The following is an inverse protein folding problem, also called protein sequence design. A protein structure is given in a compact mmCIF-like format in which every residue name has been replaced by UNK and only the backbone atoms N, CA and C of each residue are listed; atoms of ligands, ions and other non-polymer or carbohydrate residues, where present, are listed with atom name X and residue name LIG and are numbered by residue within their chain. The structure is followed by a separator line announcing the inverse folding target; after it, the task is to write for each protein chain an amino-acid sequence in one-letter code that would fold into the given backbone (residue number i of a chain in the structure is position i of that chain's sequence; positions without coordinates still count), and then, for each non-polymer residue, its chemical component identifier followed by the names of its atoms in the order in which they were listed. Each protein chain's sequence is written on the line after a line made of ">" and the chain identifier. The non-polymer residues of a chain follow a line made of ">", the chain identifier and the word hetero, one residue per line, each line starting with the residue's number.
data_IF_075530800323
#
_entry.id   IF_075530800323
#
_cell.length_a   1.000
_cell.length_b   1.000
_cell.length_c   1.000
_cell.angle_alpha   90.00
_cell.angle_beta   90.00
_cell.angle_gamma   90.00
#
_symmetry.space_group_name_H-M   'P 1'
#
loop_
_entity.id
_entity.type
_entity.pdbx_description
1 polymer ?
#
# COMPACT_ATOMS: atom_id res chain seq x y z
N UNK A 1 -4.66 -3.03 -12.66
CA UNK A 1 -4.60 -1.82 -13.05
C UNK A 1 -5.23 -2.05 -14.61
N UNK A 2 -3.87 -2.91 -15.42
CA UNK A 2 -3.83 -3.13 -16.93
C UNK A 2 -5.24 -3.66 -17.57
N UNK A 3 -5.11 -5.25 -16.63
CA UNK A 3 -6.67 -6.24 -17.37
C UNK A 3 -8.14 -5.46 -17.02
N UNK A 4 -7.76 -4.49 -16.48
CA UNK A 4 -9.34 -3.84 -15.58
C UNK A 4 -9.69 -2.54 -16.72
N UNK A 5 -8.36 -2.61 -18.06
CA UNK A 5 -8.94 -1.08 -18.76
C UNK A 5 -8.17 -0.14 -18.24
N UNK A 6 -7.39 -0.09 -17.44
CA UNK A 6 -7.28 1.10 -16.75
C UNK A 6 -5.96 2.09 -17.70
N UNK A 7 -5.30 3.62 -17.52
CA UNK A 7 -4.51 3.36 -17.97
C UNK A 7 -2.96 3.54 -16.87
N UNK A 8 -1.67 4.17 -17.10
CA UNK A 8 -0.63 4.03 -16.50
C UNK A 8 -0.59 4.74 -15.03
N UNK A 9 -1.63 6.22 -15.40
CA UNK A 9 -1.71 6.97 -13.97
C UNK A 9 -3.04 5.98 -12.90
N UNK A 10 -3.63 5.57 -13.70
CA UNK A 10 -5.08 5.26 -12.67
C UNK A 10 -3.89 3.70 -12.08
N UNK A 11 -3.74 3.01 -13.03
CA UNK A 11 -2.82 1.59 -12.58
C UNK A 11 -1.87 2.19 -11.40
N UNK A 12 -0.88 3.19 -11.25
CA UNK A 12 -0.17 3.52 -10.42
C UNK A 12 -1.28 4.22 -9.02
N UNK A 13 -2.32 4.84 -9.49
CA UNK A 13 -2.99 4.84 -8.55
C UNK A 13 -3.66 3.40 -7.67
N UNK A 14 -4.38 2.60 -8.18
CA UNK A 14 -4.50 1.53 -7.76
C UNK A 14 -3.18 1.12 -6.80
N UNK A 15 -2.70 1.03 -7.76
CA UNK A 15 -1.37 0.24 -6.58
C UNK A 15 -1.19 1.05 -5.38
N UNK A 16 -1.08 2.12 -5.39
CA UNK A 16 -0.57 2.55 -3.74
C UNK A 16 -2.14 2.43 -2.81
N UNK A 17 -3.19 2.66 -3.40
CA UNK A 17 -4.47 2.57 -2.84
C UNK A 17 -4.32 0.93 -2.32
N UNK A 18 -4.13 -0.10 -2.78
CA UNK A 18 -3.84 -1.57 -2.45
C UNK A 18 -3.00 -1.81 -1.46
N UNK A 19 -1.59 -1.03 -1.47
CA UNK A 19 -0.66 -0.88 -0.54
C UNK A 19 -0.93 -0.54 0.77
N UNK A 20 -1.69 0.54 0.69
CA UNK A 20 -2.27 1.41 1.61
C UNK A 20 -3.09 0.93 2.58
N UNK A 21 -3.92 0.11 1.97
CA UNK A 21 -5.14 -0.86 2.56
C UNK A 21 -4.89 -1.59 3.88
N UNK A 22 -3.45 -1.91 4.30
CA UNK A 22 -2.93 -2.39 5.43
C UNK A 22 -2.90 -1.34 6.68
N UNK A 23 -3.21 0.20 6.11
CA UNK A 23 -2.59 0.62 7.56
C UNK A 23 -3.79 0.73 8.79
N UNK A 24 -5.38 0.44 8.00
CA UNK A 24 -6.35 0.58 8.89
C UNK A 24 -6.72 -1.03 9.24
N UNK A 25 -6.62 -1.77 7.93
CA UNK A 25 -6.88 -3.69 8.19
C UNK A 25 -6.06 -4.18 9.16
N UNK A 26 -4.55 -3.86 9.42
CA UNK A 26 -3.81 -4.69 10.04
C UNK A 26 -4.09 -4.30 11.12
N UNK A 27 -3.88 -3.23 11.84
CA UNK A 27 -3.87 -2.63 13.33
C UNK A 27 -5.59 -3.64 13.71
N UNK A 28 -6.81 -3.42 13.23
CA UNK A 28 -7.84 -3.65 13.33
C UNK A 28 -8.16 -5.59 13.43
N UNK A 29 -7.18 -6.19 12.41
CA UNK A 29 -6.97 -7.56 12.61
C UNK A 29 -6.70 -8.01 13.79
N UNK A 30 -5.40 -7.14 14.23
CA UNK A 30 -4.56 -7.78 15.85
C UNK A 30 -5.22 -7.37 16.68
N UNK A 31 -5.95 -6.20 16.68
CA UNK A 31 -7.00 -6.38 18.31
C UNK A 31 -7.75 -7.61 18.45
N UNK A 32 -8.55 -8.35 17.22
CA UNK A 32 -9.47 -9.40 16.92
C UNK A 32 -8.39 -10.42 17.24
N UNK A 33 -7.73 -10.58 17.07
CA UNK A 33 -6.62 -11.52 17.34
C UNK A 33 -5.55 -12.12 18.36
N UNK A 34 -5.08 -10.57 19.05
CA UNK A 34 -4.43 -10.81 20.37
C UNK A 34 -4.53 -9.68 20.86
N UNK A 35 -6.51 -10.23 21.69
CA UNK A 35 -6.90 -9.02 22.12
C UNK A 35 -5.97 -8.52 23.65
N UNK A 36 -5.28 -8.92 24.07
CA UNK A 36 -4.21 -8.32 25.61
C UNK A 36 -3.07 -8.01 24.72
N UNK A 37 -2.52 -7.63 23.31
CA UNK A 37 -1.89 -6.78 22.93
C UNK A 37 -2.05 -5.54 22.81
N UNK A 38 -1.16 -4.83 22.97
CA UNK A 38 -1.28 -3.16 23.33
C UNK A 38 -1.86 -2.78 21.89
N UNK A 39 -2.57 -2.04 21.45
CA UNK A 39 -3.16 -1.10 20.03
C UNK A 39 -2.34 -0.28 19.38
N UNK A 40 -2.10 0.03 20.91
CA UNK A 40 -0.99 1.77 20.42
C UNK A 40 0.39 1.01 19.43
N UNK A 41 0.31 0.16 19.57
CA UNK A 41 1.85 -0.64 19.14
C UNK A 41 1.41 -0.87 17.64
N UNK A 42 0.68 -1.86 17.29
CA UNK A 42 0.26 -2.17 16.04
C UNK A 42 -0.16 -1.50 14.96
N UNK A 43 -0.83 0.10 15.60
CA UNK A 43 -1.29 1.01 15.06
C UNK A 43 -0.16 2.27 14.95
N UNK A 44 0.48 2.25 15.82
CA UNK A 44 2.01 3.03 16.09
C UNK A 44 2.97 2.55 14.59
N UNK A 45 3.17 0.85 14.73
CA UNK A 45 4.46 0.39 13.68
C UNK A 45 3.17 0.67 12.33
N UNK A 46 1.98 0.68 12.19
CA UNK A 46 1.77 0.77 11.06
C UNK A 46 1.57 2.55 10.60
N UNK A 47 1.04 3.20 11.42
CA UNK A 47 1.13 4.74 11.18
C UNK A 47 2.98 5.00 11.07
N UNK A 48 3.56 5.03 11.93
CA UNK A 48 4.97 5.59 11.99
C UNK A 48 6.05 4.33 11.27
N UNK A 49 5.96 3.89 11.16
CA UNK A 49 6.95 2.95 10.12
C UNK A 49 6.02 2.74 8.87
N UNK A 50 5.14 2.04 8.51
CA UNK A 50 5.12 1.54 7.19
C UNK A 50 4.23 2.10 6.23
N UNK A 51 3.43 3.43 7.15
CA UNK A 51 2.91 4.57 6.18
C UNK A 51 4.70 5.12 5.61
N UNK A 52 5.07 5.63 6.20
CA UNK A 52 6.34 6.54 5.64
C UNK A 52 7.28 5.65 4.85
N UNK A 53 7.26 4.75 5.49
CA UNK A 53 8.24 3.54 3.94
C UNK A 53 7.49 3.44 2.75
N UNK A 54 6.10 3.24 2.79
CA UNK A 54 5.12 3.36 1.62
C UNK A 54 5.43 4.81 0.85
N UNK A 55 5.22 5.75 1.82
CA UNK A 55 4.93 7.61 0.62
C UNK A 55 6.64 7.49 0.18
N UNK A 56 7.39 7.09 1.04
CA UNK A 56 8.67 7.87 0.44
C UNK A 56 9.64 6.54 -0.28
N UNK A 57 9.58 4.97 -0.67
CA UNK A 57 9.43 3.66 -0.72
C UNK A 57 8.92 3.89 -1.93
N UNK A 58 7.65 3.37 -1.39
CA UNK A 58 6.55 2.55 -1.75
C UNK A 58 6.24 3.21 -2.80
N UNK A 59 5.88 4.82 -3.17
CA UNK A 59 4.60 4.96 -4.03
C UNK A 59 5.81 5.48 -5.10
N UNK A 60 6.97 5.85 -5.28
CA UNK A 60 7.81 5.96 -6.43
C UNK A 60 8.12 4.78 -7.00
N UNK A 61 8.54 3.67 -6.44
CA UNK A 61 8.84 2.38 -7.19
C UNK A 61 7.27 1.65 -7.24
N UNK A 62 6.07 1.91 -7.21
CA UNK A 62 4.98 1.91 -7.73
C UNK A 62 4.82 2.43 -9.16
N UNK A 63 5.25 3.68 -9.10
CA UNK A 63 4.96 4.55 -10.20
C UNK A 63 6.13 4.12 -11.51
N UNK A 64 7.65 3.83 -10.88
CA UNK A 64 8.56 2.68 -11.73
C UNK A 64 7.98 2.28 -12.68
N UNK A 65 7.39 1.05 -12.00
CA UNK A 65 7.10 -0.28 -11.70
C UNK A 65 5.83 -0.38 -13.00
N UNK A 66 5.13 0.56 -12.78
CA UNK A 66 3.51 0.78 -13.69
C UNK A 66 4.50 1.41 -14.93
N UNK A 67 4.78 2.08 -15.07
CA UNK A 67 5.81 3.23 -16.20
C UNK A 67 6.16 2.09 -16.76
N UNK A 68 7.50 1.47 -16.07
CA UNK A 68 8.13 -0.03 -16.94
C UNK A 68 7.20 -0.63 -17.86
N UNK A 69 6.15 -1.18 -16.70
CA UNK A 69 5.01 -2.11 -17.59
C UNK A 69 4.38 -1.33 -18.87
N UNK A 70 3.92 -0.66 -18.49
CA UNK A 70 3.72 0.22 -19.67
C UNK A 70 3.84 0.09 -21.06
N UNK A 71 5.08 0.69 -20.78
CA UNK A 71 6.47 1.15 -21.50
C UNK A 71 6.77 -0.23 -22.75
N UNK A 72 6.70 -1.50 -21.57
CA UNK A 72 6.69 -2.84 -22.51
C UNK A 72 5.78 -3.18 -23.10
N UNK A 73 4.54 -2.83 -22.94
CA UNK A 73 3.25 -3.25 -23.77
C UNK A 73 2.71 -2.06 -24.87
N UNK A 74 3.79 -1.22 -24.66
CA UNK A 74 3.31 -0.51 -25.96
C UNK A 74 3.91 -0.63 -27.06
#
# INVERSE_FOLDING_TARGET
>A
GWGLGLGEGNTTLLAVLYASASYIAAPAAMRIVIPEANPALSLGASLGVTFPFNLVLGIPAYHWMTKQFFLWIS
#
